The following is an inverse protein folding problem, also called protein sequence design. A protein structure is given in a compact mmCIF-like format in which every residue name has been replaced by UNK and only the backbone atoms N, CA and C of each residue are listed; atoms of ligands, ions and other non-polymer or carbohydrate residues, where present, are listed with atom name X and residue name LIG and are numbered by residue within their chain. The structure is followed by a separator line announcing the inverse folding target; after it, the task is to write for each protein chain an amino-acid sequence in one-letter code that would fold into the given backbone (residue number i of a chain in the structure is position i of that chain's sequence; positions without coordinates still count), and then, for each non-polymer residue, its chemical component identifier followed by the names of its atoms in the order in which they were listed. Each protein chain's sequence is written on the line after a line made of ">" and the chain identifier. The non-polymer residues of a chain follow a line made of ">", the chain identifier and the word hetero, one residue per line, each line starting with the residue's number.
data_IF_140137810748
#
_entry.id   IF_140137810748
#
_cell.length_a   1.000
_cell.length_b   1.000
_cell.length_c   1.000
_cell.angle_alpha   90.00
_cell.angle_beta   90.00
_cell.angle_gamma   90.00
#
_symmetry.space_group_name_H-M   'P 1'
#
loop_
_entity.id
_entity.type
_entity.pdbx_description
1 polymer ?
#
# COMPACT_ATOMS: atom_id res chain seq x y z
N UNK A 1 18.81 -34.44 -11.18
CA UNK A 1 17.38 -33.54 -11.10
C UNK A 1 17.38 -31.92 -11.08
N UNK A 2 17.29 -31.27 -12.29
CA UNK A 2 17.55 -29.77 -12.14
C UNK A 2 16.19 -29.70 -11.84
N UNK A 3 16.00 -28.66 -10.82
CA UNK A 3 14.72 -27.98 -10.67
C UNK A 3 14.78 -26.83 -11.24
N UNK A 4 13.41 -27.00 -12.41
CA UNK A 4 12.93 -25.52 -13.25
C UNK A 4 12.96 -25.09 -12.45
N UNK A 5 14.04 -23.88 -11.61
CA UNK A 5 13.24 -22.38 -11.10
C UNK A 5 12.71 -21.94 -11.89
N UNK A 6 10.97 -22.14 -11.77
CA UNK A 6 9.95 -21.35 -12.69
C UNK A 6 10.39 -19.36 -12.08
N UNK A 7 10.83 -18.76 -12.92
CA UNK A 7 10.86 -17.19 -12.54
C UNK A 7 9.33 -17.12 -12.70
N UNK A 8 8.98 -17.03 -11.26
CA UNK A 8 7.20 -16.39 -11.29
C UNK A 8 7.58 -15.30 -11.54
N UNK A 9 6.42 -14.82 -12.33
CA UNK A 9 6.42 -13.26 -13.52
C UNK A 9 5.51 -12.73 -12.02
N UNK A 10 6.00 -11.51 -11.70
CA UNK A 10 5.24 -10.75 -10.43
C UNK A 10 4.15 -9.78 -11.61
N UNK A 11 2.86 -9.93 -10.81
CA UNK A 11 1.66 -9.12 -11.45
C UNK A 11 1.90 -7.88 -10.41
N UNK A 12 1.48 -7.04 -11.49
CA UNK A 12 1.18 -5.48 -11.03
C UNK A 12 0.51 -5.11 -11.79
N UNK A 13 -0.44 -4.37 -10.84
CA UNK A 13 -1.75 -3.01 -10.99
C UNK A 13 -1.78 -2.33 -10.64
N UNK A 14 -1.13 -0.53 -10.87
CA UNK A 14 -1.45 0.61 -10.37
C UNK A 14 -2.83 1.00 -10.40
N UNK A 15 -3.43 1.70 -10.04
CA UNK A 15 -4.63 1.67 -9.94
C UNK A 15 -5.07 3.38 -11.00
N UNK A 16 -6.00 3.34 -11.76
CA UNK A 16 -5.82 4.23 -12.45
C UNK A 16 -4.82 4.89 -13.82
N UNK A 17 -3.23 4.44 -13.09
CA UNK A 17 -2.15 5.08 -13.98
C UNK A 17 -2.01 3.81 -15.75
N UNK A 18 -2.17 2.53 -15.41
CA UNK A 18 -2.02 1.94 -16.10
C UNK A 18 -2.76 1.24 -16.97
N UNK A 19 -4.30 2.25 -17.38
CA UNK A 19 -5.52 1.47 -17.89
C UNK A 19 -6.08 0.37 -18.01
N UNK A 20 -5.93 0.54 -16.09
CA UNK A 20 -6.23 -0.93 -15.95
C UNK A 20 -5.80 -2.03 -16.04
N UNK A 21 -4.76 -2.06 -16.35
CA UNK A 21 -3.70 -3.42 -17.07
C UNK A 21 -3.20 -4.44 -15.71
N UNK A 22 -3.72 -5.70 -15.66
CA UNK A 22 -3.50 -6.24 -14.59
C UNK A 22 -4.83 -6.78 -13.84
N UNK A 23 -6.01 -5.83 -13.86
CA UNK A 23 -6.42 -5.29 -12.67
C UNK A 23 -7.60 -6.71 -12.56
N UNK A 24 -7.78 -7.51 -13.31
CA UNK A 24 -9.02 -8.71 -13.04
C UNK A 24 -7.65 -9.83 -12.04
N UNK A 25 -6.56 -9.42 -12.53
CA UNK A 25 -5.67 -10.63 -11.33
C UNK A 25 -5.76 -9.92 -9.72
N UNK A 26 -6.33 -8.65 -9.34
CA UNK A 26 -7.35 -8.30 -8.13
C UNK A 26 -8.49 -8.37 -7.69
N UNK A 27 -8.92 -7.60 -8.61
CA UNK A 27 -10.68 -7.17 -8.89
C UNK A 27 -11.70 -8.64 -9.14
N UNK A 28 -10.63 -9.90 -9.71
CA UNK A 28 -11.70 -11.13 -9.98
C UNK A 28 -10.80 -11.93 -8.76
N UNK A 29 -9.92 -11.95 -8.24
CA UNK A 29 -9.20 -12.80 -7.93
C UNK A 29 -9.91 -13.52 -6.41
N UNK A 30 -10.29 -15.09 -6.66
CA UNK A 30 -10.82 -16.01 -5.59
C UNK A 30 -9.76 -16.58 -4.22
N UNK A 31 -8.25 -15.97 -4.73
CA UNK A 31 -7.37 -16.18 -3.94
C UNK A 31 -7.51 -15.52 -2.28
N UNK A 32 -7.47 -16.70 -1.02
CA UNK A 32 -7.89 -16.27 0.21
C UNK A 32 -6.79 -15.90 1.02
N UNK A 33 -7.05 -15.07 1.71
CA UNK A 33 -6.04 -14.41 3.06
C UNK A 33 -6.68 -14.63 4.05
N UNK A 34 -5.72 -15.01 4.83
CA UNK A 34 -6.55 -15.01 6.71
C UNK A 34 -4.98 -14.12 7.27
N UNK A 35 -4.20 -13.38 6.96
CA UNK A 35 -2.97 -12.86 7.62
C UNK A 35 -2.78 -11.96 7.06
N UNK A 36 -2.89 -10.64 7.30
CA UNK A 36 -2.84 -9.47 6.91
C UNK A 36 -1.37 -9.29 7.52
N UNK A 37 -0.37 -9.02 7.19
CA UNK A 37 0.76 -8.98 7.73
C UNK A 37 1.26 -7.55 6.97
N UNK A 38 1.27 -6.41 7.92
CA UNK A 38 2.24 -4.91 8.28
C UNK A 38 3.79 -5.11 7.92
N UNK A 39 4.18 -4.33 6.89
CA UNK A 39 5.52 -4.63 6.80
C UNK A 39 6.27 -3.07 6.65
N UNK A 40 7.65 -3.12 7.59
CA UNK A 40 7.90 -1.87 7.44
C UNK A 40 9.11 -2.31 6.55
N UNK A 41 9.64 -1.40 5.27
CA UNK A 41 10.67 -1.56 4.47
C UNK A 41 11.82 -0.68 4.85
N UNK A 42 13.10 -0.69 4.75
CA UNK A 42 14.30 0.60 4.75
C UNK A 42 13.86 0.62 3.11
N UNK A 43 14.26 2.15 3.26
CA UNK A 43 14.23 2.73 1.83
C UNK A 43 15.57 3.65 1.58
N UNK A 44 16.59 3.24 2.54
CA UNK A 44 18.43 3.67 2.37
C UNK A 44 18.16 4.58 3.76
N UNK A 45 19.34 4.30 4.36
CA UNK A 45 20.08 4.67 5.78
C UNK A 45 20.36 6.39 5.23
N UNK A 46 19.69 7.14 6.59
CA UNK A 46 20.08 8.03 6.56
C UNK A 46 22.02 8.57 7.08
N UNK A 47 22.17 10.10 6.15
CA UNK A 47 23.41 10.13 6.37
C UNK A 47 23.92 10.08 7.46
N UNK A 48 24.87 9.42 8.31
CA UNK A 48 25.75 9.36 9.71
C UNK A 48 24.83 9.25 10.51
N UNK A 49 23.59 8.29 10.60
CA UNK A 49 22.52 7.93 11.65
C UNK A 49 22.15 6.16 11.51
N UNK A 50 22.32 5.79 12.29
CA UNK A 50 21.79 3.53 12.19
C UNK A 50 20.50 3.90 11.66
N UNK A 51 19.28 4.58 11.49
CA UNK A 51 17.77 4.96 11.27
C UNK A 51 18.21 5.35 9.62
N UNK A 52 16.67 4.77 9.35
CA UNK A 52 16.52 4.70 7.68
C UNK A 52 14.85 5.50 7.62
N UNK A 53 14.82 6.30 6.35
CA UNK A 53 13.47 6.11 5.94
C UNK A 53 12.76 4.78 5.55
N UNK A 54 11.46 4.96 6.27
CA UNK A 54 10.65 3.67 6.29
C UNK A 54 9.70 3.60 5.09
N UNK A 55 9.16 2.68 4.32
CA UNK A 55 7.70 2.83 3.50
C UNK A 55 7.08 1.67 4.55
N UNK A 56 5.85 1.52 4.43
CA UNK A 56 4.81 1.12 5.18
C UNK A 56 4.09 0.18 3.36
N UNK A 57 4.00 -0.74 3.97
CA UNK A 57 3.21 -1.86 2.93
C UNK A 57 2.52 -3.18 3.31
N UNK A 58 1.15 -3.54 3.20
CA UNK A 58 0.48 -4.46 3.35
C UNK A 58 0.55 -5.73 2.59
N UNK A 59 1.03 -7.16 3.37
CA UNK A 59 1.35 -8.04 2.40
C UNK A 59 -0.42 -8.80 2.92
N UNK A 60 -1.40 -9.65 2.13
CA UNK A 60 -2.42 -10.32 2.25
C UNK A 60 -1.50 -11.46 1.88
N UNK A 61 -0.96 -12.53 3.04
CA UNK A 61 -0.63 -13.91 2.72
C UNK A 61 -1.87 -14.69 2.66
N UNK A 62 -1.12 -15.48 1.17
CA UNK A 62 -2.30 -16.01 0.55
C UNK A 62 -2.32 -17.24 1.00
N UNK A 63 -3.09 -18.47 1.18
CA UNK A 63 -3.61 -19.88 1.54
C UNK A 63 -2.94 -20.57 1.04
N UNK A 64 -2.79 -20.46 -0.78
CA UNK A 64 -1.96 -21.36 -1.45
C UNK A 64 -0.40 -20.88 -1.35
N UNK A 65 0.39 -19.91 -0.72
CA UNK A 65 1.95 -19.22 -0.83
C UNK A 65 2.16 -18.30 -1.41
N UNK A 66 2.71 -17.25 -1.73
CA UNK A 66 3.24 -16.20 -1.62
C UNK A 66 1.89 -15.02 -0.90
N UNK A 67 2.03 -13.80 -1.65
CA UNK A 67 1.56 -12.68 -1.04
C UNK A 67 0.99 -12.10 -2.34
N UNK A 68 -0.36 -11.11 -1.85
CA UNK A 68 -0.59 -10.25 -2.62
C UNK A 68 0.10 -8.97 -1.60
N UNK A 69 1.10 -7.78 -2.54
CA UNK A 69 1.37 -6.73 -1.57
C UNK A 69 0.22 -5.72 -2.21
N UNK A 70 -0.20 -4.85 -1.22
CA UNK A 70 -0.42 -3.72 -1.29
C UNK A 70 0.31 -2.27 -0.47
N UNK A 71 0.08 -1.56 -1.43
CA UNK A 71 1.32 -0.29 -1.40
C UNK A 71 0.75 0.76 -1.85
N UNK A 72 0.67 1.73 -1.23
CA UNK A 72 0.56 3.14 -1.47
C UNK A 72 1.76 4.16 -1.35
N UNK A 73 2.18 4.66 -2.43
CA UNK A 73 3.77 5.51 -2.61
C UNK A 73 3.44 6.76 -3.28
N UNK A 74 4.07 7.75 -3.53
CA UNK A 74 4.14 8.33 -4.43
C UNK A 74 5.22 9.34 -4.89
N UNK A 75 5.86 9.71 -6.47
CA UNK A 75 7.16 10.05 -6.89
C UNK A 75 7.77 10.93 -5.80
N UNK A 76 9.22 11.38 -5.87
CA UNK A 76 9.60 12.32 -5.92
C UNK A 76 9.38 13.40 -6.28
N UNK A 77 8.90 14.70 -5.55
CA UNK A 77 8.59 15.88 -6.00
C UNK A 77 7.39 15.70 -6.44
N UNK A 78 6.20 14.48 -6.24
CA UNK A 78 5.06 14.33 -6.59
C UNK A 78 4.11 13.86 -5.09
N UNK A 79 2.75 14.47 -4.62
CA UNK A 79 1.91 14.08 -4.01
C UNK A 79 1.02 13.15 -4.07
N UNK A 80 0.35 13.30 -5.11
CA UNK A 80 -0.42 12.04 -5.94
C UNK A 80 0.17 10.80 -5.36
N UNK A 81 -1.18 9.62 -4.97
CA UNK A 81 -1.07 8.61 -4.54
C UNK A 81 -1.31 8.00 -5.30
N UNK A 82 0.01 6.59 -5.62
CA UNK A 82 -0.40 5.45 -6.37
C UNK A 82 -0.55 4.29 -5.18
N UNK A 83 -2.09 3.90 -6.04
CA UNK A 83 -2.19 2.31 -5.18
C UNK A 83 -1.57 1.63 -5.97
N UNK A 84 -0.68 0.82 -5.29
CA UNK A 84 -0.18 -0.56 -6.19
C UNK A 84 -0.56 -1.94 -5.38
N UNK A 85 -1.25 -2.79 -6.51
CA UNK A 85 -1.05 -4.04 -6.05
C UNK A 85 -0.09 -5.16 -6.75
N UNK A 86 0.74 -5.89 -6.04
CA UNK A 86 1.53 -6.87 -6.63
C UNK A 86 1.67 -8.22 -6.17
N UNK A 87 1.26 -8.73 -7.19
CA UNK A 87 1.06 -10.68 -6.63
C UNK A 87 2.61 -11.25 -6.56
N UNK A 88 2.96 -11.74 -5.74
CA UNK A 88 4.11 -11.98 -5.16
C UNK A 88 4.32 -13.34 -4.72
N UNK A 89 5.50 -14.08 -5.34
CA UNK A 89 5.74 -15.58 -4.84
C UNK A 89 6.67 -15.52 -3.48
N UNK A 90 6.84 -14.39 -2.57
CA UNK A 90 7.27 -14.75 -1.24
C UNK A 90 6.35 -14.09 -0.29
N UNK A 91 6.43 -14.43 1.05
CA UNK A 91 5.64 -13.69 2.24
C UNK A 91 6.61 -12.85 2.64
N UNK A 92 7.81 -13.12 2.34
CA UNK A 92 8.49 -11.53 3.33
C UNK A 92 9.66 -10.78 2.69
N UNK A 93 9.38 -9.89 2.62
CA UNK A 93 10.05 -9.11 1.11
C UNK A 93 12.17 -8.82 1.97
N UNK A 94 12.69 -8.69 1.23
CA UNK A 94 14.37 -8.85 1.32
C UNK A 94 14.65 -7.09 2.08
N UNK A 95 13.72 -6.52 2.10
CA UNK A 95 14.00 -5.24 2.31
C UNK A 95 13.22 -4.99 3.97
N UNK A 96 12.77 -5.80 4.03
CA UNK A 96 11.72 -5.61 5.81
C UNK A 96 12.61 -5.68 6.95
N UNK A 97 12.56 -4.77 7.59
CA UNK A 97 13.34 -4.66 8.84
C UNK A 97 12.32 -4.68 10.10
N UNK A 98 10.92 -4.46 9.95
CA UNK A 98 10.00 -5.19 10.94
C UNK A 98 8.96 -5.88 10.13
N UNK A 99 8.07 -6.73 10.69
CA UNK A 99 6.80 -7.40 10.32
C UNK A 99 5.76 -7.45 11.41
N UNK A 100 4.58 -6.88 11.22
CA UNK A 100 3.53 -7.57 12.06
C UNK A 100 2.23 -8.02 11.92
N UNK A 101 1.92 -8.95 12.31
CA UNK A 101 0.64 -9.90 11.32
C UNK A 101 -0.36 -10.29 12.32
N UNK A 102 -1.30 -9.80 11.67
CA UNK A 102 -3.17 -9.72 12.19
C UNK A 102 -4.01 -10.78 11.64
N UNK A 103 -4.35 -11.49 12.33
CA UNK A 103 -5.30 -12.52 12.01
C UNK A 103 -6.56 -12.67 12.12
N UNK A 104 -7.42 -12.34 10.66
CA UNK A 104 -8.89 -12.73 10.58
C UNK A 104 -9.34 -13.61 11.34
N UNK A 105 -10.73 -13.65 11.58
CA UNK A 105 -11.39 -14.62 12.37
C UNK A 105 -11.51 -15.93 11.32
N UNK A 106 -12.14 -14.99 9.84
CA UNK A 106 -12.21 -15.73 9.01
C UNK A 106 -11.14 -15.38 7.43
N UNK A 107 -11.09 -16.45 6.25
CA UNK A 107 -10.50 -16.05 5.37
C UNK A 107 -10.99 -15.41 4.38
N UNK A 108 -10.34 -14.18 4.28
CA UNK A 108 -11.15 -13.12 3.22
C UNK A 108 -10.45 -12.99 1.58
N UNK A 109 -11.45 -13.76 0.82
CA UNK A 109 -11.31 -13.58 -0.67
C UNK A 109 -10.56 -12.26 -1.17
N UNK A 110 -9.10 -11.96 -2.18
CA UNK A 110 -8.66 -10.52 -2.69
C UNK A 110 -9.35 -9.87 -2.98
N UNK A 111 -10.84 -10.30 -4.15
CA UNK A 111 -11.19 -9.69 -4.46
C UNK A 111 -12.36 -8.18 -3.64
N UNK A 112 -12.32 -8.70 -2.25
CA UNK A 112 -13.26 -8.31 -1.63
C UNK A 112 -12.81 -7.27 -1.00
N UNK A 113 -11.21 -6.67 -0.79
CA UNK A 113 -10.45 -6.33 -0.30
C UNK A 113 -10.30 -5.25 -1.49
N UNK A 114 -9.67 -5.45 -2.20
CA UNK A 114 -9.79 -4.57 -3.74
C UNK A 114 -10.89 -3.94 -3.98
N UNK A 115 -12.34 -4.22 -3.83
CA UNK A 115 -13.18 -3.73 -4.28
C UNK A 115 -13.35 -2.70 -2.61
N UNK A 116 -13.43 -2.81 -2.11
CA UNK A 116 -13.34 -2.33 -0.55
C UNK A 116 -12.38 -1.17 -1.02
N UNK A 117 -11.11 -0.91 -1.24
CA UNK A 117 -10.30 0.15 -1.25
C UNK A 117 -10.56 0.83 -2.40
N UNK A 118 -11.01 0.07 -3.42
CA UNK A 118 -11.31 1.17 -4.74
C UNK A 118 -12.67 1.94 -4.61
N UNK A 119 -13.67 0.55 -4.65
CA UNK A 119 -14.93 1.70 -5.31
C UNK A 119 -15.82 1.92 -3.78
N UNK A 120 -15.30 1.15 -2.66
CA UNK A 120 -16.67 1.74 -1.71
C UNK A 120 -15.71 3.09 -0.53
N UNK A 121 -14.50 2.75 -0.17
CA UNK A 121 -13.55 3.51 0.43
C UNK A 121 -12.86 5.02 -0.35
N UNK A 122 -13.10 4.72 -1.28
CA UNK A 122 -12.17 5.03 -2.67
C UNK A 122 -10.91 5.64 -1.81
N UNK A 123 -9.88 4.71 -1.16
CA UNK A 123 -8.87 4.93 -0.52
C UNK A 123 -7.26 5.10 -1.52
N UNK A 124 -8.03 5.02 -3.03
CA UNK A 124 -6.94 5.32 -4.41
C UNK A 124 -7.12 6.43 -4.19
N UNK A 125 -7.60 7.43 -4.07
CA UNK A 125 -7.67 8.86 -3.96
C UNK A 125 -7.38 9.58 -2.76
N UNK A 126 -6.15 9.42 -3.04
CA UNK A 126 -5.16 9.83 -1.32
C UNK A 126 -4.03 10.59 -2.12
N UNK A 127 -3.62 12.10 -1.30
CA UNK A 127 -3.07 12.66 -1.74
C UNK A 127 -2.15 13.09 -0.05
N UNK A 128 -0.39 12.50 -0.59
CA UNK A 128 0.59 12.85 0.28
C UNK A 128 0.18 14.10 0.92
N UNK A 129 0.61 14.07 2.34
CA UNK A 129 1.00 15.76 3.10
C UNK A 129 2.27 15.67 2.67
N UNK A 130 2.61 17.07 2.52
CA UNK A 130 4.45 17.51 2.53
C UNK A 130 5.18 17.04 3.61
N UNK A 131 6.21 16.70 3.10
CA UNK A 131 6.89 16.38 4.43
C UNK A 131 7.32 14.95 4.72
N UNK A 132 7.07 13.76 3.77
CA UNK A 132 6.76 12.43 4.07
C UNK A 132 6.53 11.70 5.65
N UNK A 133 6.27 10.23 5.14
CA UNK A 133 5.31 9.58 6.21
C UNK A 133 4.08 9.30 5.77
N UNK A 134 3.03 9.64 4.63
CA UNK A 134 2.17 9.63 4.29
C UNK A 134 1.48 8.41 3.95
N UNK A 135 2.30 7.10 3.38
CA UNK A 135 2.07 6.07 3.51
C UNK A 135 1.88 5.21 4.66
N UNK A 136 2.83 6.15 5.92
CA UNK A 136 2.26 5.53 7.91
C UNK A 136 0.56 5.48 7.40
N UNK A 137 0.52 6.86 7.20
CA UNK A 137 -1.08 7.16 7.54
C UNK A 137 -2.70 6.85 6.75
N UNK A 138 -1.69 6.48 5.48
CA UNK A 138 -2.79 5.27 4.86
C UNK A 138 -3.31 4.09 5.07
N UNK A 139 -1.95 3.26 5.51
CA UNK A 139 -1.65 1.97 5.92
C UNK A 139 -2.55 2.06 7.18
N UNK A 140 -2.56 3.18 8.10
CA UNK A 140 -3.38 3.02 9.46
C UNK A 140 -4.76 3.03 9.11
N UNK A 141 -5.40 3.88 7.99
CA UNK A 141 -6.88 4.32 7.50
C UNK A 141 -7.33 3.12 7.14
N UNK A 142 -6.58 2.19 6.02
CA UNK A 142 -6.86 1.36 5.38
C UNK A 142 -7.35 -0.22 6.61
N UNK A 143 -6.38 0.20 7.92
CA UNK A 143 -6.43 -1.21 8.86
C UNK A 143 -7.65 -0.69 9.79
N UNK A 144 -7.59 0.45 10.20
CA UNK A 144 -8.62 1.15 10.79
C UNK A 144 -10.73 0.53 10.22
N UNK A 145 -10.35 1.19 9.15
CA UNK A 145 -11.48 1.03 7.75
C UNK A 145 -11.80 -0.39 7.85
N UNK A 146 -11.27 -1.28 7.52
CA UNK A 146 -11.25 -2.51 7.74
C UNK A 146 -11.94 -3.08 8.99
N UNK A 147 -11.14 -2.87 10.17
CA UNK A 147 -11.70 -3.49 11.74
C UNK A 147 -13.16 -2.42 11.56
N UNK A 148 -13.35 -1.53 11.18
CA UNK A 148 -14.73 -0.85 10.80
C UNK A 148 -15.75 -2.05 10.27
N UNK A 149 -15.36 -2.32 8.99
CA UNK A 149 -15.98 -3.13 8.27
C UNK A 149 -16.18 -4.17 8.75
N UNK A 150 -16.44 -4.93 9.92
CA UNK A 150 -17.07 -5.88 10.52
C UNK A 150 -17.90 -7.04 9.81
N UNK A 151 -18.62 -6.69 8.95
CA UNK A 151 -19.84 -7.15 8.26
C UNK A 151 -18.49 -8.15 6.82
N UNK A 152 -17.12 -7.12 6.52
CA UNK A 152 -16.32 -8.11 5.46
C UNK A 152 -15.29 -8.18 6.06
N UNK A 153 -14.53 -7.47 7.54
CA UNK A 153 -13.61 -8.08 7.84
C UNK A 153 -13.53 -8.12 9.38
N UNK A 154 -13.34 -9.52 9.81
CA UNK A 154 -13.40 -9.58 11.29
C UNK A 154 -11.99 -9.50 11.92
N UNK A 155 -11.52 -8.22 12.06
CA UNK A 155 -10.24 -7.73 12.71
C UNK A 155 -10.72 -7.81 14.61
N UNK A 156 -9.45 -7.67 15.07
CA UNK A 156 -9.40 -7.44 16.30
C UNK A 156 -9.60 -5.99 16.62
N UNK A 157 -10.42 -5.29 17.46
CA UNK A 157 -10.86 -4.06 17.55
C UNK A 157 -9.30 -3.06 18.15
N UNK A 158 -8.49 -3.83 18.75
CA UNK A 158 -7.62 -2.99 18.87
C UNK A 158 -6.28 -2.83 18.68
N UNK A 159 -6.48 -3.37 16.99
CA UNK A 159 -5.65 -3.85 16.01
C UNK A 159 -5.47 -2.19 15.87
N UNK A 160 -5.88 -1.59 15.50
CA UNK A 160 -5.87 0.18 14.79
C UNK A 160 -4.78 0.51 15.92
N UNK A 161 -5.00 1.00 17.03
CA UNK A 161 -4.61 1.51 18.28
C UNK A 161 -3.02 0.51 18.22
N UNK A 162 -2.93 -0.50 18.02
CA UNK A 162 -1.26 -1.03 17.64
C UNK A 162 -0.24 -0.38 16.85
N UNK A 163 -1.49 -0.73 15.36
CA UNK A 163 -0.87 0.12 14.77
C UNK A 163 -0.33 1.24 14.21
N UNK A 164 -1.23 2.26 14.84
CA UNK A 164 -0.91 3.50 15.31
C UNK A 164 0.28 3.70 16.32
N UNK A 165 0.87 2.95 17.21
CA UNK A 165 1.89 3.24 17.99
C UNK A 165 2.87 2.11 17.37
N UNK A 166 2.79 1.50 16.49
CA UNK A 166 3.82 0.71 15.21
C UNK A 166 4.63 1.72 14.38
N UNK A 167 3.44 2.90 13.72
CA UNK A 167 3.75 4.14 12.77
C UNK A 167 4.77 5.01 13.22
N UNK A 168 4.38 5.49 14.38
CA UNK A 168 4.52 6.53 15.42
C UNK A 168 6.08 6.14 15.50
N UNK A 169 6.90 5.37 15.19
CA UNK A 169 8.50 5.05 14.78
C UNK A 169 8.80 4.57 13.50
N UNK A 170 10.18 5.55 13.64
CA UNK A 170 11.54 4.79 12.36
C UNK A 170 11.60 3.88 13.23
N UNK A 171 12.15 2.80 12.54
CA UNK A 171 12.89 1.77 12.71
C UNK A 171 13.97 2.00 11.59
N UNK A 172 15.16 1.02 11.97
CA UNK A 172 16.55 0.65 11.42
C UNK A 172 16.43 -1.16 11.38
N UNK A 173 17.75 -1.14 10.45
CA UNK A 173 18.09 -2.43 10.45
C UNK A 173 18.89 -3.27 11.82
N UNK A 174 19.41 -2.35 12.61
CA UNK A 174 20.02 -2.87 13.61
C UNK A 174 18.64 -2.89 14.85
N UNK A 175 17.56 -2.09 15.14
CA UNK A 175 16.94 -2.38 15.80
C UNK A 175 16.40 -1.65 16.73
N UNK A 176 17.35 0.08 16.17
CA UNK A 176 17.20 1.15 16.88
C UNK A 176 15.82 1.44 15.86
N UNK A 177 15.07 2.15 17.11
CA UNK A 177 13.65 3.08 16.91
C UNK A 177 13.80 4.47 17.30
N UNK A 178 13.12 5.16 16.74
CA UNK A 178 12.98 6.61 17.24
C UNK A 178 11.65 6.96 16.80
N UNK A 179 11.15 8.04 17.45
CA UNK A 179 9.77 8.43 17.16
C UNK A 179 9.31 8.76 15.67
N UNK A 180 8.55 9.02 15.24
CA UNK A 180 7.87 9.68 14.21
C UNK A 180 6.69 10.65 13.89
N UNK A 181 6.22 11.52 13.44
CA UNK A 181 5.18 12.59 13.64
C UNK A 181 4.42 12.04 12.58
N UNK A 182 3.66 10.97 12.10
CA UNK A 182 2.77 10.37 11.30
C UNK A 182 2.31 11.67 10.26
N UNK A 183 2.78 12.53 9.38
CA UNK A 183 1.79 13.65 8.67
C UNK A 183 0.44 12.56 8.26
N UNK A 184 -0.47 13.40 8.22
CA UNK A 184 -1.69 12.73 7.49
C UNK A 184 -1.62 13.71 6.28
N UNK A 185 -1.85 12.83 4.93
CA UNK A 185 -2.65 13.15 3.60
C UNK A 185 -4.12 13.21 3.53
N UNK A 186 -4.44 13.80 2.44
CA UNK A 186 -5.64 14.32 2.33
C UNK A 186 -6.59 12.67 1.46
N UNK A 187 -7.85 12.76 2.00
CA UNK A 187 -8.50 11.72 0.85
C UNK A 187 -9.21 12.75 0.07
N UNK A 188 -9.03 13.10 -1.70
CA UNK A 188 -9.42 13.60 -2.03
C UNK A 188 -10.88 13.09 -2.80
N UNK A 189 -12.21 14.22 -2.97
CA UNK A 189 -13.00 13.49 -4.07
C UNK A 189 -12.76 12.96 -5.38
N UNK A 190 -13.44 12.70 -6.52
CA UNK A 190 -13.19 12.05 -7.24
C UNK A 190 -12.86 12.79 -8.26
N UNK A 191 -13.81 14.13 -8.01
CA UNK A 191 -13.30 15.25 -9.38
C UNK A 191 -11.71 15.78 -8.97
N UNK A 192 -11.76 16.30 -7.70
CA UNK A 192 -10.21 16.33 -7.61
C UNK A 192 -9.47 15.60 -7.99
N UNK A 193 -9.08 14.38 -7.65
CA UNK A 193 -8.81 13.50 -7.92
C UNK A 193 -8.71 12.79 -9.14
N UNK A 194 -9.83 13.29 -10.59
CA UNK A 194 -9.25 12.98 -11.28
C UNK A 194 -8.74 14.06 -12.28
N UNK A 195 -9.22 15.61 -11.76
CA UNK A 195 -8.55 16.37 -12.18
C UNK A 195 -6.64 16.52 -11.89
N UNK A 196 -6.70 16.37 -11.19
CA UNK A 196 -4.80 15.80 -10.40
C UNK A 196 -4.44 15.21 -11.55
N UNK A 197 -5.06 13.98 -11.89
CA UNK A 197 -3.97 13.01 -13.13
C UNK A 197 -4.37 13.39 -14.11
N UNK A 198 -5.25 14.21 -14.75
CA UNK A 198 -6.06 13.65 -15.97
C UNK A 198 -6.15 15.44 -16.50
N UNK A 199 -6.73 16.23 -15.83
CA UNK A 199 -6.92 17.94 -15.92
C UNK A 199 -5.70 18.35 -16.13
N UNK A 200 -5.56 18.20 -18.14
CA UNK A 200 -4.67 18.66 -18.78
C UNK A 200 -3.60 19.67 -18.55
N UNK A 201 -2.07 19.14 -18.96
CA UNK A 201 -1.63 20.10 -19.49
C UNK A 201 -1.71 20.48 -20.80
N UNK A 202 -2.90 21.28 -20.34
CA UNK A 202 -3.83 21.83 -22.02
C UNK A 202 -2.84 23.38 -22.16
N UNK A 203 -1.56 23.54 -22.61
CA UNK A 203 -0.97 25.18 -22.60
C UNK A 203 0.29 24.80 -23.41
N UNK A 204 0.38 24.04 -24.09
CA UNK A 204 1.61 24.08 -25.59
C UNK A 204 0.87 23.55 -26.66
N UNK A 205 -0.25 23.73 -27.46
CA UNK A 205 -1.04 23.18 -29.00
C UNK A 205 -1.19 24.52 -29.27
N UNK A 206 -1.22 26.07 -29.12
CA UNK A 206 -1.14 27.40 -29.77
C UNK A 206 -0.31 27.66 -30.23
N UNK A 207 1.26 27.59 -30.62
CA UNK A 207 1.80 28.33 -30.93
C UNK A 207 2.20 27.48 -32.63
N UNK A 208 1.92 28.01 -33.65
CA UNK A 208 2.72 27.87 -34.88
C UNK A 208 1.57 27.62 -36.32
N UNK A 209 0.68 28.57 -35.99
CA UNK A 209 0.37 29.27 -37.95
C UNK A 209 0.40 30.76 -37.92
N UNK A 210 1.99 31.23 -38.25
CA UNK A 210 2.32 32.16 -39.25
C UNK A 210 2.99 32.14 -40.48
#
# INVERSE_FOLDING_TARGET
>A
MASNAQTATTIIHTVALDGDQNIAAFRDSTSKFKTIRVTIHTTGGWPNSPHSDNHVTIFLLLEQGGAVQVDMRTDPNDRRGQLVWKLVNYQQSLSQIKAFDYQLATAVEVWVLYRFIRYEKALHQYLFSAGGSGCHYWNYNLIRLMTLASDKFSLHVDVPNHVWNVFGKWYSRTGAERPNSILQGEFQNYAEWYEDWYGEDDEDDEEDEE
#
